data_IF_027958079959
#
_entry.id   IF_027958079959
#
_cell.length_a   1.000
_cell.length_b   1.000
_cell.length_c   1.000
_cell.angle_alpha   90.00
_cell.angle_beta   90.00
_cell.angle_gamma   90.00
#
_symmetry.space_group_name_H-M   'P 1'
#
loop_
_entity.id
_entity.type
_entity.pdbx_description
1 polymer ?
#
# COMPACT_ATOMS: atom_id res chain seq x y z
N UNK A 1 29.60 41.12 -50.20
CA UNK A 1 28.81 39.81 -50.48
C UNK A 1 27.52 39.46 -49.87
N UNK A 2 26.16 40.29 -50.44
CA UNK A 2 25.10 40.22 -50.05
C UNK A 2 24.77 38.55 -50.25
N UNK A 3 24.59 38.02 -49.45
CA UNK A 3 24.19 36.36 -49.28
C UNK A 3 22.62 36.86 -49.39
N UNK A 4 21.51 36.51 -50.25
CA UNK A 4 20.50 36.90 -50.94
C UNK A 4 19.58 36.21 -49.37
N UNK A 5 19.01 36.49 -48.23
CA UNK A 5 18.46 36.34 -47.21
C UNK A 5 17.11 35.76 -48.15
N UNK A 6 16.78 35.87 -48.81
CA UNK A 6 15.62 35.55 -49.19
C UNK A 6 15.69 33.30 -49.72
N UNK A 7 16.38 33.09 -49.81
CA UNK A 7 17.18 32.09 -50.48
C UNK A 7 17.25 31.14 -48.74
N UNK A 8 17.92 31.26 -47.71
CA UNK A 8 18.15 30.80 -46.59
C UNK A 8 16.98 30.91 -45.71
N UNK A 9 15.82 31.73 -45.66
CA UNK A 9 14.24 31.73 -45.33
C UNK A 9 13.71 30.53 -45.59
N UNK A 10 13.64 29.71 -46.41
CA UNK A 10 12.72 28.61 -46.11
C UNK A 10 13.29 27.67 -45.48
N UNK A 11 14.72 27.29 -45.50
CA UNK A 11 15.23 26.26 -44.47
C UNK A 11 15.48 26.72 -43.37
N UNK A 12 15.02 28.11 -42.84
CA UNK A 12 15.08 28.13 -41.51
C UNK A 12 13.29 28.32 -40.89
N UNK A 13 12.76 28.21 -42.16
CA UNK A 13 10.99 27.95 -41.78
C UNK A 13 11.43 26.20 -41.33
N UNK A 14 11.66 25.31 -42.01
CA UNK A 14 11.79 23.94 -41.88
C UNK A 14 12.13 23.50 -40.51
N UNK A 15 13.22 24.30 -40.17
CA UNK A 15 14.36 23.94 -38.84
C UNK A 15 13.32 24.43 -37.75
N UNK A 16 12.70 25.26 -37.91
CA UNK A 16 12.04 25.69 -36.91
C UNK A 16 10.69 25.00 -36.62
N UNK A 17 9.81 23.87 -37.93
CA UNK A 17 8.62 23.48 -37.74
C UNK A 17 9.49 22.29 -37.33
N UNK A 18 10.71 21.85 -37.79
CA UNK A 18 11.27 20.66 -36.77
C UNK A 18 11.51 20.23 -35.33
N UNK A 19 11.26 22.04 -34.63
CA UNK A 19 11.68 22.21 -33.49
C UNK A 19 9.93 22.03 -32.91
N UNK A 20 9.01 21.77 -33.53
CA UNK A 20 7.10 21.93 -33.04
C UNK A 20 6.95 20.90 -33.04
N UNK A 21 7.61 19.70 -33.40
CA UNK A 21 7.67 17.98 -33.18
C UNK A 21 7.96 17.40 -31.86
N UNK A 22 8.76 18.24 -31.36
CA UNK A 22 9.12 16.95 -29.86
C UNK A 22 8.39 16.84 -29.30
N UNK A 23 7.61 15.77 -29.54
CA UNK A 23 6.57 15.20 -28.52
C UNK A 23 7.50 14.62 -27.48
N UNK A 24 7.21 14.77 -26.00
CA UNK A 24 7.35 14.49 -25.25
C UNK A 24 7.21 13.30 -24.96
N UNK A 25 7.85 11.94 -25.90
CA UNK A 25 6.92 10.55 -25.31
C UNK A 25 6.93 10.13 -24.17
N UNK A 26 6.57 10.19 -23.03
CA UNK A 26 6.69 9.81 -21.55
C UNK A 26 6.40 8.37 -21.96
N UNK A 27 6.94 7.20 -22.21
CA UNK A 27 6.74 6.39 -22.28
C UNK A 27 5.91 5.93 -20.78
N UNK A 28 4.88 5.25 -20.49
CA UNK A 28 4.04 4.40 -19.76
C UNK A 28 4.94 3.40 -19.23
N UNK A 29 5.02 2.94 -17.51
CA UNK A 29 6.07 2.10 -17.06
C UNK A 29 4.91 0.84 -17.40
N UNK A 30 5.03 -0.69 -18.15
CA UNK A 30 4.36 -1.80 -18.21
C UNK A 30 4.88 -2.42 -17.33
N UNK A 31 4.00 -2.66 -16.43
CA UNK A 31 4.22 -3.55 -15.46
C UNK A 31 3.15 -4.32 -14.60
N UNK A 32 2.65 -5.70 -14.43
CA UNK A 32 2.30 -6.04 -13.40
C UNK A 32 2.25 -6.13 -11.82
N UNK A 33 1.65 -6.40 -10.95
CA UNK A 33 2.09 -6.79 -9.37
C UNK A 33 1.09 -8.31 -9.18
N UNK A 34 2.48 -8.52 -9.11
CA UNK A 34 2.46 -10.04 -9.22
C UNK A 34 1.61 -11.04 -7.41
N UNK A 35 2.42 -10.15 -6.69
CA UNK A 35 2.19 -10.44 -5.50
C UNK A 35 2.06 -9.20 -4.44
N UNK A 36 1.07 -8.96 -3.41
CA UNK A 36 0.90 -8.00 -2.24
C UNK A 36 0.78 -8.72 -1.10
N UNK A 37 2.47 -8.73 -0.48
CA UNK A 37 1.86 -9.41 1.23
C UNK A 37 2.16 -8.55 2.02
N UNK A 38 0.99 -8.34 3.03
CA UNK A 38 1.12 -7.08 3.90
C UNK A 38 1.12 -7.78 5.58
N UNK A 39 1.88 -7.86 6.21
CA UNK A 39 1.40 -7.96 7.28
C UNK A 39 1.51 -6.96 8.70
N UNK A 40 0.28 -6.88 9.35
CA UNK A 40 -0.09 -5.90 10.16
C UNK A 40 0.42 -6.38 11.55
N UNK A 41 1.26 -6.06 12.37
CA UNK A 41 1.44 -6.53 13.66
C UNK A 41 0.81 -5.73 15.08
N UNK A 42 -0.20 -5.87 15.68
CA UNK A 42 -0.63 -4.93 16.80
C UNK A 42 0.12 -5.09 17.72
N UNK A 43 0.23 -3.67 18.26
CA UNK A 43 0.96 -3.38 19.38
C UNK A 43 -0.26 -3.21 20.70
N UNK A 44 0.49 -3.69 21.85
CA UNK A 44 0.10 -3.13 23.27
C UNK A 44 -0.84 -1.74 23.42
N UNK A 45 0.08 -0.57 22.81
CA UNK A 45 -0.18 1.02 22.50
C UNK A 45 -1.45 1.75 21.47
N UNK A 46 -1.96 0.27 20.55
CA UNK A 46 -2.82 0.50 19.71
C UNK A 46 -2.13 0.79 18.17
N UNK A 47 -0.70 0.99 18.25
CA UNK A 47 -0.56 1.13 17.44
C UNK A 47 -0.15 -0.08 16.12
N UNK A 48 0.01 -0.15 15.11
CA UNK A 48 0.23 -1.20 14.36
C UNK A 48 1.79 -1.16 13.25
N UNK A 49 2.52 -2.23 13.45
CA UNK A 49 3.35 -2.35 12.73
C UNK A 49 3.54 -3.21 11.69
N UNK A 50 3.76 -2.36 10.21
CA UNK A 50 3.71 -3.14 8.43
C UNK A 50 4.62 -3.68 8.27
N UNK A 51 4.70 -4.56 7.75
CA UNK A 51 5.72 -5.13 6.87
C UNK A 51 4.50 -5.43 5.55
N UNK A 52 5.40 -4.62 4.45
CA UNK A 52 4.40 -5.02 3.36
C UNK A 52 5.07 -4.94 2.08
N UNK A 53 5.37 -6.26 1.14
CA UNK A 53 6.23 -6.89 0.58
C UNK A 53 5.43 -7.04 -0.98
N UNK A 54 5.97 -6.20 -1.40
CA UNK A 54 5.07 -6.07 -3.05
C UNK A 54 6.09 -6.50 -4.00
N UNK A 55 5.60 -7.76 -5.30
CA UNK A 55 6.84 -8.15 -6.13
C UNK A 55 5.94 -7.68 -7.53
N UNK A 56 6.79 -7.08 -7.72
CA UNK A 56 6.55 -6.62 -9.79
C UNK A 56 7.45 -7.42 -10.61
N UNK A 57 6.53 -7.54 -11.92
CA UNK A 57 7.33 -7.70 -12.80
C UNK A 57 7.22 -7.02 -14.06
N UNK A 58 8.26 -6.29 -14.34
CA UNK A 58 8.27 -5.17 -15.59
C UNK A 58 8.61 -5.96 -16.94
N UNK A 59 7.78 -5.17 -17.58
CA UNK A 59 7.99 -5.53 -19.11
C UNK A 59 8.80 -4.08 -20.28
N UNK A 60 8.71 -3.37 -19.14
CA UNK A 60 9.53 -1.73 -19.70
C UNK A 60 10.46 -1.58 -18.87
N UNK A 61 11.40 -0.78 -18.91
CA UNK A 61 12.78 -0.17 -18.22
C UNK A 61 11.52 0.48 -17.19
N UNK A 62 12.11 0.89 -15.87
CA UNK A 62 11.54 1.40 -14.61
C UNK A 62 12.81 2.51 -13.68
N UNK A 63 12.32 3.40 -14.00
CA UNK A 63 13.49 3.87 -12.47
C UNK A 63 12.81 4.12 -11.13
N UNK A 64 11.61 3.65 -11.02
CA UNK A 64 11.18 4.30 -9.76
C UNK A 64 9.50 3.40 -9.92
N UNK A 65 9.21 3.24 -8.44
CA UNK A 65 7.64 2.80 -7.86
C UNK A 65 7.27 4.00 -6.93
N UNK A 66 6.05 3.57 -7.52
CA UNK A 66 4.63 5.00 -6.59
C UNK A 66 3.85 3.66 -5.67
N UNK A 67 3.68 3.68 -4.52
CA UNK A 67 2.79 3.03 -3.76
C UNK A 67 2.09 4.00 -2.68
N UNK A 68 0.47 4.19 -2.48
CA UNK A 68 -0.14 4.72 -1.25
C UNK A 68 -0.88 3.93 -0.53
N UNK A 69 -0.38 4.04 0.98
CA UNK A 69 -0.94 3.59 2.14
C UNK A 69 -2.23 4.34 2.25
N UNK A 70 -3.76 3.63 2.58
CA UNK A 70 -4.92 4.55 2.82
C UNK A 70 -4.24 4.92 4.17
N UNK A 71 -4.89 5.92 4.82
CA UNK A 71 -5.17 6.13 6.02
C UNK A 71 -6.24 7.18 6.15
N UNK A 72 -7.07 7.66 7.48
CA UNK A 72 -7.74 8.01 8.28
C UNK A 72 -7.27 9.18 8.59
N UNK A 73 -7.62 10.48 8.53
CA UNK A 73 -7.03 11.83 8.73
C UNK A 73 -5.83 12.21 9.92
N UNK A 74 -6.85 10.44 11.47
CA UNK A 74 -6.31 10.70 12.67
C UNK A 74 -5.08 9.97 12.64
N UNK A 75 -5.35 9.11 11.99
CA UNK A 75 -3.48 7.94 11.43
C UNK A 75 -2.82 9.00 11.22
N UNK A 76 -1.26 8.08 11.53
CA UNK A 76 0.04 8.83 10.75
C UNK A 76 0.49 7.58 10.33
N UNK A 77 1.56 7.67 9.47
CA UNK A 77 2.38 6.65 8.91
C UNK A 77 4.07 7.55 9.80
N UNK A 78 4.66 6.91 10.40
CA UNK A 78 6.30 6.93 10.99
C UNK A 78 6.89 5.82 10.60
N UNK A 79 8.31 5.86 11.26
CA UNK A 79 9.29 4.91 11.11
C UNK A 79 9.86 4.35 10.05
N UNK A 80 9.73 5.06 8.88
CA UNK A 80 9.28 4.15 7.57
C UNK A 80 10.58 3.94 6.71
N UNK A 81 10.74 2.74 6.42
CA UNK A 81 12.04 2.30 5.52
C UNK A 81 11.38 1.30 4.92
N UNK A 82 12.74 1.13 3.47
CA UNK A 82 12.42 0.62 2.73
C UNK A 82 13.34 -0.35 2.08
N UNK A 83 13.04 -1.67 1.85
CA UNK A 83 14.18 -2.68 1.46
C UNK A 83 13.72 -3.21 -0.47
N UNK A 84 14.85 -3.30 -0.89
CA UNK A 84 14.22 -3.27 -2.64
C UNK A 84 15.19 -4.62 -3.16
N UNK A 85 14.71 -5.63 -4.03
CA UNK A 85 15.38 -6.52 -4.16
C UNK A 85 14.87 -6.72 -5.94
N UNK A 86 16.00 -6.58 -6.57
CA UNK A 86 15.80 -6.19 -8.06
C UNK A 86 16.42 -8.37 -8.03
N UNK A 87 15.61 -8.78 -9.35
CA UNK A 87 16.19 -10.00 -9.36
C UNK A 87 17.43 -10.70 -9.85
N UNK A 88 17.86 -11.49 -9.21
CA UNK A 88 19.51 -12.00 -9.13
C UNK A 88 20.29 -10.56 -8.46
N UNK A 89 19.75 -10.14 -7.78
CA UNK A 89 20.25 -9.24 -6.26
C UNK A 89 19.90 -9.62 -5.17
N UNK A 90 21.02 -9.42 -4.07
CA UNK A 90 20.55 -9.41 -2.82
C UNK A 90 19.79 -8.11 -2.24
N UNK A 91 18.56 -8.20 -1.04
CA UNK A 91 17.75 -7.46 -1.06
C UNK A 91 18.89 -6.38 -0.23
N UNK A 92 18.55 -4.97 -0.56
CA UNK A 92 19.22 -3.97 0.56
C UNK A 92 17.94 -3.25 0.66
N UNK A 93 18.66 -2.08 2.37
CA UNK A 93 17.94 -0.71 2.55
C UNK A 93 18.04 -0.04 1.69
N UNK A 94 16.96 0.86 0.69
CA UNK A 94 17.35 1.90 0.10
C UNK A 94 16.94 3.17 0.76
N UNK A 95 17.57 4.22 0.87
CA UNK A 95 17.54 5.49 1.52
C UNK A 95 17.02 6.39 0.06
N UNK A 96 16.89 5.78 -0.97
CA UNK A 96 16.16 6.96 -2.07
C UNK A 96 15.17 6.53 -2.49
N UNK A 97 14.36 7.25 -1.18
CA UNK A 97 12.48 7.27 -1.29
C UNK A 97 12.02 8.77 -0.98
N UNK A 98 11.01 8.93 -1.18
CA UNK A 98 10.20 10.05 -0.64
C UNK A 98 9.18 9.33 -0.11
N UNK A 99 8.43 9.87 1.40
CA UNK A 99 7.37 9.79 1.41
C UNK A 99 6.42 11.00 1.74
N UNK A 100 5.41 11.31 0.99
CA UNK A 100 4.57 12.18 1.38
C UNK A 100 3.32 12.23 1.89
N UNK A 101 2.85 13.13 2.49
CA UNK A 101 1.37 12.83 3.74
C UNK A 101 0.42 13.49 2.44
N UNK A 102 -0.54 12.81 2.42
CA UNK A 102 -1.87 13.08 0.96
C UNK A 102 -3.38 12.97 1.79
N UNK A 103 -4.05 13.51 1.30
CA UNK A 103 -6.01 13.40 1.95
C UNK A 103 -5.67 12.37 2.23
N UNK A 104 -5.90 11.33 1.40
CA UNK A 104 -6.04 10.19 1.86
C UNK A 104 -4.80 9.33 2.76
N UNK A 105 -3.97 9.41 3.42
CA UNK A 105 -2.80 8.89 3.64
C UNK A 105 -1.51 9.65 3.35
N UNK A 106 -0.38 8.00 3.08
CA UNK A 106 0.92 8.54 2.72
C UNK A 106 1.28 8.03 0.77
N UNK A 107 1.81 8.86 0.48
CA UNK A 107 2.57 8.45 -1.22
C UNK A 107 4.06 8.29 -0.89
N UNK A 108 4.47 6.59 -1.35
CA UNK A 108 5.82 6.51 -1.33
C UNK A 108 6.18 6.93 -2.58
N UNK A 109 7.31 7.11 -3.26
CA UNK A 109 7.90 7.56 -4.15
C UNK A 109 9.57 6.70 -3.97
N UNK A 110 10.00 5.64 -4.46
CA UNK A 110 10.79 4.65 -3.97
C UNK A 110 11.63 4.80 -5.35
N UNK A 111 12.88 5.04 -5.76
CA UNK A 111 13.54 5.58 -6.85
C UNK A 111 14.40 3.81 -6.83
N UNK A 112 14.28 3.72 -8.29
CA UNK A 112 15.36 2.16 -8.44
C UNK A 112 15.12 1.90 -10.10
N UNK A 113 16.40 1.55 -10.28
CA UNK A 113 16.32 1.33 -11.99
C UNK A 113 15.81 -0.22 -12.10
N UNK A 114 15.12 -0.31 -12.79
CA UNK A 114 14.61 -2.04 -12.93
C UNK A 114 14.79 -2.11 -14.79
N UNK A 115 15.77 -3.24 -15.08
CA UNK A 115 15.79 -3.47 -16.38
C UNK A 115 14.39 -4.22 -16.77
N UNK A 116 14.17 -3.82 -18.45
CA UNK A 116 12.66 -5.05 -19.27
C UNK A 116 13.10 -6.24 -19.17
N UNK A 117 11.57 -6.74 -18.45
CA UNK A 117 11.64 -8.40 -18.48
C UNK A 117 12.10 -9.15 -17.20
N UNK A 118 12.42 -7.68 -16.19
CA UNK A 118 12.82 -8.63 -14.90
C UNK A 118 11.82 -8.65 -13.72
N UNK A 119 11.94 -9.15 -12.56
CA UNK A 119 11.18 -8.72 -11.55
C UNK A 119 12.10 -7.84 -10.35
N UNK A 120 11.01 -6.77 -9.72
CA UNK A 120 11.88 -6.20 -8.15
C UNK A 120 10.93 -6.67 -7.07
N UNK A 121 11.28 -6.47 -5.88
CA UNK A 121 10.66 -7.00 -4.33
C UNK A 121 10.75 -5.51 -4.41
N UNK A 122 9.72 -5.18 -3.79
CA UNK A 122 9.95 -3.91 -2.61
C UNK A 122 9.19 -3.94 -1.44
N UNK A 123 9.92 -3.95 -0.26
CA UNK A 123 9.49 -3.83 1.19
C UNK A 123 9.35 -2.68 2.03
N UNK A 124 8.44 -2.74 2.48
CA UNK A 124 8.08 -1.48 3.06
C UNK A 124 7.61 -1.92 4.72
N UNK A 125 8.35 -1.00 5.80
CA UNK A 125 8.51 -1.01 7.27
C UNK A 125 7.96 0.26 7.21
N UNK A 126 6.94 0.45 8.21
CA UNK A 126 6.43 0.89 8.74
C UNK A 126 5.54 1.25 10.35
N UNK A 127 5.27 2.17 11.23
CA UNK A 127 4.57 2.20 11.91
C UNK A 127 3.29 2.81 11.60
N UNK A 128 1.97 2.42 11.85
CA UNK A 128 0.77 3.54 11.70
C UNK A 128 0.38 3.48 13.06
N UNK A 129 0.27 4.90 13.35
CA UNK A 129 -0.49 5.42 14.84
C UNK A 129 -1.89 5.50 15.22
N UNK A 130 -2.44 5.39 15.71
CA UNK A 130 -3.80 5.54 16.57
C UNK A 130 -4.53 4.65 15.46
N UNK A 131 -4.45 3.30 14.96
CA UNK A 131 -5.03 2.34 13.92
C UNK A 131 -5.90 1.69 14.63
N UNK A 132 -5.98 1.58 15.88
CA UNK A 132 -7.03 0.61 16.95
C UNK A 132 -7.44 1.78 18.04
N UNK A 133 -9.13 1.39 18.21
CA UNK A 133 -9.94 2.58 18.94
C UNK A 133 -10.15 1.04 20.17
N UNK A 134 -9.92 2.11 21.44
CA UNK A 134 -10.61 1.04 22.69
C UNK A 134 -11.59 1.73 22.87
N UNK A 135 -12.76 0.99 22.84
CA UNK A 135 -14.19 1.25 23.27
C UNK A 135 -14.47 0.49 25.14
N UNK A 136 -15.46 0.96 25.95
CA UNK A 136 -15.59 0.47 27.12
C UNK A 136 -15.23 -1.18 26.98
N UNK A 137 -15.86 -1.87 25.73
CA UNK A 137 -16.20 -3.06 26.21
C UNK A 137 -15.46 -4.15 25.06
N UNK A 138 -14.78 -3.56 24.03
CA UNK A 138 -13.80 -3.48 22.87
C UNK A 138 -12.50 -3.34 22.61
N UNK A 139 -11.73 -3.66 21.77
CA UNK A 139 -10.82 -3.01 21.27
C UNK A 139 -11.22 -2.97 19.37
N UNK A 140 -11.00 -1.80 18.54
CA UNK A 140 -11.61 -1.92 17.10
C UNK A 140 -10.20 -1.79 16.53
N UNK A 141 -10.03 -2.64 15.23
CA UNK A 141 -9.49 -2.27 14.05
C UNK A 141 -10.42 -2.25 12.85
N UNK A 142 -10.93 -0.98 12.22
CA UNK A 142 -11.51 -1.34 10.81
C UNK A 142 -10.21 -0.33 10.43
N UNK A 143 -9.56 -1.39 9.37
CA UNK A 143 -8.43 -0.68 8.45
C UNK A 143 -8.57 -1.45 6.89
N UNK A 144 -8.08 -0.53 6.07
CA UNK A 144 -7.63 -1.08 4.45
C UNK A 144 -6.42 -1.15 4.52
N UNK A 145 -6.15 -2.73 5.02
CA UNK A 145 -4.82 -3.33 4.65
C UNK A 145 -3.98 -4.09 3.66
N UNK A 146 -5.01 -4.09 2.74
CA UNK A 146 -4.57 -3.70 0.78
C UNK A 146 -5.40 -2.49 0.74
N UNK A 147 -4.36 -1.32 0.00
CA UNK A 147 -5.30 -0.20 0.13
C UNK A 147 -6.15 -0.22 -1.37
N UNK A 148 -7.09 1.02 -2.04
CA UNK A 148 -7.24 0.44 -2.70
C UNK A 148 -7.41 1.77 -3.96
N UNK A 149 -5.77 2.18 -3.74
CA UNK A 149 -5.34 3.04 -4.56
C UNK A 149 -4.13 2.52 -5.56
N UNK A 150 -4.37 1.43 -5.94
CA UNK A 150 -3.67 0.77 -7.17
C UNK A 150 -3.83 1.14 -8.64
N UNK A 151 -3.44 1.35 -9.45
CA UNK A 151 -3.62 2.07 -10.87
C UNK A 151 -3.51 0.42 -11.90
N UNK A 152 -3.21 -0.71 -10.67
CA UNK A 152 -3.03 -2.05 -11.86
C UNK A 152 -3.56 -3.53 -10.91
N UNK A 153 -4.12 -4.40 -11.38
CA UNK A 153 -4.71 -5.20 -10.99
C UNK A 153 -3.71 -5.97 -10.00
N UNK A 154 -3.93 -6.80 -9.27
CA UNK A 154 -2.81 -7.95 -8.19
C UNK A 154 -3.06 -8.96 -8.43
N UNK A 155 -2.59 -10.02 -9.14
CA UNK A 155 -2.77 -10.90 -8.95
C UNK A 155 -3.04 -11.89 -7.93
N UNK A 156 -1.83 -11.52 -7.02
CA UNK A 156 -2.53 -11.77 -5.45
C UNK A 156 -2.03 -11.23 -4.60
N UNK A 157 -3.49 -11.17 -3.99
CA UNK A 157 -3.24 -10.23 -2.33
C UNK A 157 -3.22 -11.40 -1.21
N UNK A 158 -2.46 -10.99 -0.01
CA UNK A 158 -2.73 -11.01 0.89
C UNK A 158 -2.34 -10.52 2.24
N UNK A 159 -3.49 -10.07 3.00
CA UNK A 159 -3.24 -9.50 4.05
C UNK A 159 -3.33 -10.71 5.41
N UNK A 160 -2.41 -10.34 6.55
CA UNK A 160 -2.21 -10.24 8.19
C UNK A 160 -2.60 -10.13 8.74
N UNK A 161 -3.10 -9.80 9.93
CA UNK A 161 -3.30 -9.40 11.17
C UNK A 161 -2.72 -10.41 11.98
N UNK A 162 -1.54 -9.59 12.78
CA UNK A 162 -0.80 -10.77 14.08
C UNK A 162 -1.19 -10.01 15.07
N UNK A 163 -1.53 -10.59 15.86
CA UNK A 163 -1.33 -10.25 17.74
C UNK A 163 -0.66 -10.67 18.23
N UNK A 164 -0.40 -10.05 19.77
CA UNK A 164 0.62 -9.98 20.38
C UNK A 164 1.10 -11.49 20.84
N UNK A 165 0.09 -12.55 20.78
CA UNK A 165 -0.07 -13.80 21.55
C UNK A 165 -1.51 -14.42 21.09
N UNK A 166 -2.01 -15.38 21.83
CA UNK A 166 -3.28 -16.10 21.58
C UNK A 166 -4.20 -15.34 21.44
N UNK A 167 -5.38 -15.15 21.19
CA UNK A 167 -6.41 -14.30 21.70
C UNK A 167 -8.12 -15.14 21.36
N UNK A 168 -8.27 -15.41 22.91
CA UNK A 168 -9.38 -16.58 22.49
C UNK A 168 -11.04 -15.40 21.86
N UNK A 169 -10.83 -14.34 21.98
CA UNK A 169 -12.56 -13.67 21.80
C UNK A 169 -12.33 -12.50 20.48
N UNK A 170 -11.47 -13.25 19.17
CA UNK A 170 -11.73 -12.31 17.78
C UNK A 170 -12.56 -12.55 17.24
N UNK A 171 -13.34 -11.55 16.80
CA UNK A 171 -14.43 -11.19 15.82
C UNK A 171 -13.60 -10.73 15.28
N UNK A 172 -13.74 -11.20 13.26
CA UNK A 172 -13.29 -10.27 12.19
C UNK A 172 -14.36 -10.73 10.95
N UNK A 173 -14.44 -9.72 10.52
CA UNK A 173 -14.89 -10.02 8.87
C UNK A 173 -13.60 -9.06 8.05
N UNK A 174 -14.05 -9.49 6.84
CA UNK A 174 -13.46 -8.48 5.96
C UNK A 174 -14.41 -8.12 4.34
N UNK A 175 -13.48 -7.25 4.04
CA UNK A 175 -14.60 -6.48 2.81
C UNK A 175 -13.24 -5.93 1.92
N UNK A 176 -14.24 -6.41 0.23
CA UNK A 176 -13.10 -7.16 -0.79
C UNK A 176 -14.26 -7.46 -1.85
N UNK A 177 -13.32 -7.92 -2.68
CA UNK A 177 -14.22 -8.76 -4.06
C UNK A 177 -14.39 -10.07 -3.61
N UNK A 178 -15.57 -10.62 -4.17
CA UNK A 178 -15.81 -11.86 -3.71
C UNK A 178 -15.77 -13.06 -3.86
N UNK A 179 -14.32 -13.21 -4.68
CA UNK A 179 -13.34 -14.32 -4.59
C UNK A 179 -12.94 -14.17 -2.90
N UNK A 180 -12.76 -13.25 -2.37
CA UNK A 180 -12.05 -13.01 -1.42
C UNK A 180 -12.35 -14.43 -0.21
N UNK A 181 -11.09 -14.73 0.69
CA UNK A 181 -11.14 -16.18 1.75
C UNK A 181 -10.75 -14.77 3.00
N UNK A 182 -11.09 -15.87 3.94
CA UNK A 182 -10.96 -14.99 5.31
C UNK A 182 -10.36 -16.23 6.78
N UNK A 183 -9.77 -15.98 7.24
CA UNK A 183 -9.39 -17.23 8.44
C UNK A 183 -8.90 -16.62 9.48
N UNK A 184 -9.68 -16.79 11.04
CA UNK A 184 -8.90 -16.98 12.25
C UNK A 184 -8.30 -17.83 13.07
N UNK A 185 -7.51 -17.50 12.93
CA UNK A 185 -6.45 -18.75 13.79
C UNK A 185 -6.42 -17.83 15.44
N UNK A 186 -7.19 -18.14 16.11
CA UNK A 186 -7.17 -17.65 17.57
C UNK A 186 -5.92 -17.96 18.50
N UNK A 187 -5.55 -19.61 17.95
CA UNK A 187 -4.47 -20.20 18.74
C UNK A 187 -3.27 -19.82 18.43
N UNK A 188 -2.97 -19.01 17.38
CA UNK A 188 -1.93 -18.27 16.99
C UNK A 188 -1.85 -17.06 16.72
N UNK A 189 -2.90 -16.23 17.52
CA UNK A 189 -3.54 -14.78 17.46
C UNK A 189 -3.39 -14.00 15.83
N UNK A 190 -4.15 -14.99 15.18
CA UNK A 190 -4.09 -14.18 13.62
C UNK A 190 -5.18 -14.37 13.00
N UNK A 191 -5.18 -13.22 12.22
CA UNK A 191 -6.05 -13.51 10.89
C UNK A 191 -5.35 -13.14 9.75
N UNK A 192 -5.87 -13.82 8.54
CA UNK A 192 -5.90 -14.08 7.45
C UNK A 192 -6.81 -13.80 6.09
N UNK A 193 -6.47 -12.98 5.55
CA UNK A 193 -6.74 -12.65 4.10
C UNK A 193 -6.19 -12.69 2.57
N UNK A 194 -6.87 -13.35 2.00
CA UNK A 194 -6.84 -13.70 0.37
C UNK A 194 -7.24 -13.04 -0.27
N UNK A 195 -7.22 -12.69 -1.69
CA UNK A 195 -7.85 -12.47 -3.10
C UNK A 195 -7.02 -12.69 -3.92
N UNK A 196 -6.86 -13.40 -5.23
CA UNK A 196 -6.70 -13.52 -6.49
C UNK A 196 -7.38 -12.75 -7.30
N UNK A 197 -6.31 -12.20 -8.28
CA UNK A 197 -7.15 -11.40 -9.30
C UNK A 197 -7.79 -10.12 -8.71
N UNK A 198 -7.21 -9.46 -7.56
CA UNK A 198 -7.77 -8.44 -7.01
C UNK A 198 -7.90 -6.84 -8.54
N UNK A 199 -8.74 -6.34 -8.70
CA UNK A 199 -8.51 -5.66 -9.54
C UNK A 199 -8.32 -4.07 -8.91
N UNK A 200 -7.66 -3.63 -9.75
CA UNK A 200 -6.96 -1.98 -9.74
C UNK A 200 -8.52 -1.25 -8.87
N UNK A 201 -7.98 -0.17 -8.28
CA UNK A 201 -9.11 0.62 -7.05
C UNK A 201 -9.73 -0.30 -6.15
N UNK A 202 -9.88 -1.58 -6.23
CA UNK A 202 -10.91 -2.59 -4.93
C UNK A 202 -9.51 -2.56 -3.95
N UNK A 203 -9.73 -2.62 -2.49
CA UNK A 203 -9.05 -2.75 -1.45
C UNK A 203 -9.74 -4.17 -0.34
N UNK A 204 -8.70 -4.40 0.44
CA UNK A 204 -9.51 -5.50 1.13
C UNK A 204 -9.17 -4.72 2.45
N UNK A 205 -10.11 -4.31 2.89
CA UNK A 205 -10.83 -3.94 4.72
C UNK A 205 -10.75 -5.08 5.62
N UNK A 206 -10.14 -4.81 6.79
CA UNK A 206 -10.36 -5.84 7.91
C UNK A 206 -10.82 -4.90 9.23
N UNK A 207 -12.03 -5.69 9.46
CA UNK A 207 -12.75 -5.00 10.54
C UNK A 207 -12.69 -6.27 11.40
N UNK A 208 -12.47 -5.65 12.60
CA UNK A 208 -11.74 -7.32 13.50
C UNK A 208 -12.14 -6.31 14.96
N UNK A 209 -13.31 -6.94 15.93
CA UNK A 209 -13.03 -7.06 17.12
C UNK A 209 -12.37 -8.03 18.18
N UNK A 210 -11.22 -7.16 19.47
CA UNK A 210 -10.77 -8.35 20.27
C UNK A 210 -10.95 -7.53 21.47
N UNK A 211 -10.36 -8.09 22.90
CA UNK A 211 -10.59 -7.83 24.21
C UNK A 211 -9.40 -6.94 24.44
N UNK A 212 -9.89 -5.58 25.15
CA UNK A 212 -8.89 -4.75 25.48
C UNK A 212 -7.24 -4.70 26.15
N UNK A 213 -7.84 -6.05 26.75
CA UNK A 213 -6.16 -6.66 27.21
C UNK A 213 -4.75 -6.92 25.93
N UNK A 214 -5.14 -6.98 24.94
CA UNK A 214 -4.51 -7.09 23.13
C UNK A 214 -3.94 -5.64 23.73
N UNK A 215 -4.35 -4.68 23.74
CA UNK A 215 -3.94 -3.11 23.57
C UNK A 215 -4.34 -2.17 25.25
N UNK A 216 -3.54 -2.94 26.10
CA UNK A 216 -3.81 -2.19 27.58
C UNK A 216 -2.97 -0.89 27.66
N UNK A 217 -2.26 -0.78 26.83
CA UNK A 217 -1.21 0.71 26.53
C UNK A 217 -1.75 1.65 25.76
N UNK A 218 -2.81 1.86 25.22
CA UNK A 218 -3.76 2.34 23.89
C UNK A 218 -3.95 3.11 24.38
N UNK A 219 -4.24 4.42 23.98
CA UNK A 219 -4.50 6.03 24.78
C UNK A 219 -5.65 6.24 23.58
N UNK A 220 -5.85 5.79 22.11
CA UNK A 220 -6.93 6.09 21.72
C UNK A 220 -8.04 5.78 21.65
N UNK A 221 -9.16 6.15 23.20
CA UNK A 221 -10.25 5.69 24.02
C UNK A 221 -11.24 6.62 23.50
N UNK A 222 -12.52 5.69 23.74
CA UNK A 222 -13.65 6.51 23.45
C UNK A 222 -14.35 6.23 24.32
N UNK A 223 -14.66 6.59 25.28
CA UNK A 223 -15.86 5.89 26.16
C UNK A 223 -17.03 5.86 26.28
N UNK A 224 -17.81 4.75 25.23
CA UNK A 224 -18.66 4.22 25.39
C UNK A 224 -19.00 2.41 25.30
N UNK A 225 -19.69 2.03 25.10
CA UNK A 225 -19.70 0.66 24.14
C UNK A 225 -19.99 0.81 23.39
N UNK A 226 -19.40 -0.46 22.25
CA UNK A 226 -19.26 -0.28 21.02
C UNK A 226 -19.70 -1.89 20.19
N UNK A 227 -19.41 -2.75 21.04
CA UNK A 227 -19.44 -4.40 20.42
C UNK A 227 -20.85 -4.67 19.49
N UNK A 228 -21.90 -4.24 20.29
CA UNK A 228 -23.56 -3.89 19.71
C UNK A 228 -23.62 -3.81 18.56
N UNK A 229 -23.05 -2.04 18.48
CA UNK A 229 -23.02 -1.26 16.86
C UNK A 229 -22.39 -1.98 15.58
N UNK A 230 -21.01 -2.54 16.04
CA UNK A 230 -20.71 -3.45 15.29
C UNK A 230 -20.89 -4.72 14.75
N UNK A 231 -21.24 -5.29 15.92
CA UNK A 231 -22.30 -6.76 15.09
C UNK A 231 -23.58 -6.37 14.97
N UNK A 232 -23.71 -5.07 14.91
CA UNK A 232 -25.47 -4.67 13.79
C UNK A 232 -24.86 -4.45 12.51
N UNK A 233 -23.84 -3.97 12.25
CA UNK A 233 -23.25 -3.41 10.98
C UNK A 233 -22.38 -4.35 10.21
N UNK A 234 -21.86 -5.30 10.74
CA UNK A 234 -21.60 -6.79 9.94
C UNK A 234 -22.19 -8.01 9.88
N UNK A 235 -23.83 -7.44 10.20
CA UNK A 235 -24.73 -8.74 9.95
C UNK A 235 -25.68 -8.34 8.37
N UNK A 236 -25.28 -7.59 7.83
CA UNK A 236 -25.59 -7.03 6.60
C UNK A 236 -24.48 -7.42 5.40
#
# INVERSE_FOLDING_TARGET
MKIKFMKVMPYLTILLLLFLYVKNVSAEVDYRIENNVTTASIKKDGSIAVKKQITYKFKSQSKGIFYQQNLAPSQNLVDAKVKIQNENQTGRYSHDFSLQKVNSGYHFAVYNHVKPNSRCTVTYFYKITQAITNYRDIAELNFMIIGDKWDRDLDHAKAVVLFPGPVKNIKAWAHGPLNGYLKIDKKKGKITMTASNLDGHVGIEVHTIFPLSVTSKNKNIVDRTHRAFVLKQEKN
#
